data_IF_239866383927
#
_entry.id   IF_239866383927
#
_cell.length_a   1.000
_cell.length_b   1.000
_cell.length_c   1.000
_cell.angle_alpha   90.00
_cell.angle_beta   90.00
_cell.angle_gamma   90.00
#
_symmetry.space_group_name_H-M   'P 1'
#
loop_
_entity.id
_entity.type
_entity.pdbx_description
1 polymer ?
#
# COMPACT_ATOMS: atom_id res chain seq x y z
N UNK A 1 -1.61 13.56 -16.70
CA UNK A 1 -2.04 12.40 -16.10
C UNK A 1 -1.07 11.71 -15.12
N UNK A 2 -1.55 11.79 -14.17
CA UNK A 2 -0.61 11.57 -12.72
C UNK A 2 -0.32 10.40 -12.95
N UNK A 3 0.85 9.61 -13.06
CA UNK A 3 1.12 8.27 -13.19
C UNK A 3 0.91 7.39 -11.46
N UNK A 4 0.41 6.39 -11.16
CA UNK A 4 0.34 5.78 -10.29
C UNK A 4 2.20 5.82 -9.68
N UNK A 5 2.23 6.35 -8.76
CA UNK A 5 4.15 6.60 -8.25
C UNK A 5 4.07 5.03 -6.77
N UNK A 6 5.37 4.72 -6.73
CA UNK A 6 5.58 3.84 -5.73
C UNK A 6 5.93 4.99 -4.80
N UNK A 7 5.47 4.92 -3.52
CA UNK A 7 6.20 5.87 -2.27
C UNK A 7 6.66 5.13 -1.49
N UNK A 8 8.08 5.40 -1.16
CA UNK A 8 8.93 5.14 0.22
C UNK A 8 8.57 5.87 1.77
N UNK A 9 7.81 5.58 2.63
CA UNK A 9 7.63 6.45 3.54
C UNK A 9 8.41 5.89 4.95
N UNK A 10 8.85 7.08 5.53
CA UNK A 10 9.22 6.81 7.08
C UNK A 10 8.00 6.73 7.93
N UNK A 11 8.45 5.89 8.94
CA UNK A 11 6.94 5.45 10.31
C UNK A 11 6.22 6.72 10.54
N UNK A 12 6.93 8.06 10.27
CA UNK A 12 6.26 9.03 10.49
C UNK A 12 5.45 9.44 9.53
N UNK A 13 5.02 8.59 8.33
CA UNK A 13 4.63 8.80 7.26
C UNK A 13 5.06 9.86 5.97
N UNK A 14 6.31 10.40 6.37
CA UNK A 14 7.23 11.10 5.41
C UNK A 14 7.37 10.42 4.50
N UNK A 15 7.18 11.21 3.13
CA UNK A 15 7.76 10.53 1.82
C UNK A 15 8.94 10.53 1.51
N UNK A 16 10.24 9.96 1.88
CA UNK A 16 11.59 9.83 1.32
C UNK A 16 11.81 10.07 0.52
N UNK A 17 11.06 9.20 -0.55
CA UNK A 17 11.59 9.00 -2.12
C UNK A 17 9.78 8.50 -2.71
N UNK A 18 9.82 8.99 -3.80
CA UNK A 18 9.15 8.42 -5.19
C UNK A 18 9.52 7.85 -6.01
N UNK A 19 9.23 6.36 -6.84
CA UNK A 19 9.73 6.11 -7.65
C UNK A 19 8.49 6.19 -8.47
N UNK A 20 8.81 5.29 -10.01
CA UNK A 20 7.71 5.38 -11.41
C UNK A 20 7.56 4.23 -11.05
N UNK A 21 6.26 3.16 -11.59
CA UNK A 21 5.83 2.15 -11.66
C UNK A 21 6.35 0.81 -11.93
N UNK A 22 7.41 1.10 -13.17
CA UNK A 22 8.43 0.50 -14.31
C UNK A 22 9.84 0.37 -12.76
N UNK A 23 9.84 1.27 -12.28
CA UNK A 23 10.73 0.97 -10.95
C UNK A 23 10.58 0.41 -9.96
N UNK A 24 10.16 -0.71 -9.70
CA UNK A 24 9.92 -1.63 -8.57
C UNK A 24 10.95 -1.80 -7.86
N UNK A 25 12.05 -2.72 -8.56
CA UNK A 25 13.00 -3.34 -7.98
C UNK A 25 14.38 -1.99 -7.39
N UNK A 26 14.14 -0.68 -8.14
CA UNK A 26 14.80 0.36 -7.46
C UNK A 26 14.20 0.74 -6.34
N UNK A 27 12.45 0.82 -6.13
CA UNK A 27 12.00 0.74 -5.05
C UNK A 27 12.60 0.25 -4.01
N UNK A 28 12.21 -1.17 -4.04
CA UNK A 28 12.78 -2.50 -3.17
C UNK A 28 14.35 -2.38 -2.48
N UNK A 29 15.03 -1.93 -3.39
CA UNK A 29 16.22 -1.78 -2.96
C UNK A 29 16.94 -0.45 -2.50
N UNK A 30 16.43 0.88 -2.42
CA UNK A 30 16.24 1.71 -1.63
C UNK A 30 15.40 1.79 -0.07
N UNK A 31 14.45 0.82 -0.41
CA UNK A 31 13.94 0.38 1.38
C UNK A 31 14.83 -0.27 1.71
N UNK A 32 15.52 -1.23 1.54
CA UNK A 32 16.46 -2.78 2.01
C UNK A 32 17.53 -1.63 2.37
N UNK A 33 18.09 -0.98 1.42
CA UNK A 33 19.14 0.11 2.03
C UNK A 33 18.55 0.98 3.30
N UNK A 34 17.85 1.25 3.14
CA UNK A 34 17.04 2.27 4.61
C UNK A 34 17.08 0.76 5.90
N UNK A 35 16.21 -0.20 5.44
CA UNK A 35 16.32 -0.65 6.62
C UNK A 35 17.65 -1.46 7.63
N UNK A 36 18.66 -1.25 6.63
CA UNK A 36 20.51 -1.37 6.77
C UNK A 36 20.91 -0.37 7.50
N UNK A 37 20.60 1.12 7.03
CA UNK A 37 20.66 1.68 7.87
C UNK A 37 19.72 2.12 9.40
N UNK A 38 18.74 0.71 9.50
CA UNK A 38 17.97 1.04 11.19
C UNK A 38 16.66 1.97 10.98
N UNK A 39 16.69 2.44 9.77
CA UNK A 39 15.58 3.18 9.37
C UNK A 39 14.20 2.42 8.66
N UNK A 40 13.18 2.04 9.76
CA UNK A 40 11.87 1.82 9.03
C UNK A 40 11.27 2.15 8.15
N UNK A 41 11.18 1.75 7.08
CA UNK A 41 10.08 2.44 5.66
C UNK A 41 9.04 1.12 5.30
N UNK A 42 8.21 1.78 5.32
CA UNK A 42 6.96 1.42 4.09
C UNK A 42 6.86 1.70 2.77
N UNK A 43 6.61 0.54 2.03
CA UNK A 43 6.62 0.59 0.51
C UNK A 43 4.73 0.86 0.33
N UNK A 44 4.42 1.99 0.16
CA UNK A 44 3.01 2.24 -0.36
C UNK A 44 2.83 2.16 -2.38
N UNK A 45 2.44 0.87 -2.56
CA UNK A 45 2.19 1.01 -3.91
C UNK A 45 0.92 1.00 -4.38
N UNK A 46 -0.01 1.36 -5.49
CA UNK A 46 -1.20 1.31 -5.80
C UNK A 46 -1.28 -0.20 -6.24
N UNK A 47 -2.50 -0.68 -5.73
CA UNK A 47 -3.33 -1.56 -5.77
C UNK A 47 -3.27 -2.20 -7.40
N UNK A 48 -3.00 -3.67 -7.70
CA UNK A 48 -3.66 -4.08 -8.73
C UNK A 48 -4.77 -3.99 -9.34
N UNK A 49 -5.79 -3.61 -8.67
CA UNK A 49 -7.35 -3.27 -9.37
C UNK A 49 -7.03 -1.70 -9.50
N UNK A 50 -6.67 -0.93 -9.21
CA UNK A 50 -5.85 0.60 -9.39
C UNK A 50 -5.43 1.06 -10.48
N UNK A 51 -4.16 0.39 -10.68
CA UNK A 51 -3.54 -0.01 -11.96
C UNK A 51 -4.32 -0.49 -12.86
N UNK A 52 -5.20 -1.48 -13.04
CA UNK A 52 -5.73 -1.82 -13.88
C UNK A 52 -6.78 -0.89 -14.58
N UNK A 53 -7.78 -0.14 -13.48
CA UNK A 53 -8.82 0.71 -14.00
C UNK A 53 -7.99 1.93 -14.33
N UNK A 54 -6.99 2.21 -14.00
CA UNK A 54 -6.21 3.76 -15.02
C UNK A 54 -5.47 3.47 -16.11
N UNK A 55 -5.13 2.26 -16.33
CA UNK A 55 -4.92 1.39 -17.81
C UNK A 55 -6.22 1.33 -18.45
N UNK A 56 -7.11 1.30 -18.14
CA UNK A 56 -8.68 1.07 -19.13
C UNK A 56 -8.81 2.43 -19.36
N UNK A 57 -8.34 3.59 -18.81
CA UNK A 57 -8.53 5.35 -19.06
C UNK A 57 -9.38 5.45 -17.87
N UNK A 58 -9.92 4.94 -16.61
CA UNK A 58 -10.74 5.43 -15.14
C UNK A 58 -10.40 6.75 -15.04
N UNK A 59 -11.51 7.43 -14.64
CA UNK A 59 -11.23 8.80 -14.47
C UNK A 59 -10.85 9.15 -12.93
N UNK A 60 -10.22 9.90 -12.32
CA UNK A 60 -9.85 10.05 -11.06
C UNK A 60 -11.13 10.11 -10.45
N UNK A 61 -12.73 10.54 -10.82
CA UNK A 61 -13.72 10.14 -9.59
C UNK A 61 -13.75 8.29 -9.27
N UNK A 62 -13.63 7.80 -10.26
CA UNK A 62 -13.92 6.21 -10.92
C UNK A 62 -12.65 5.37 -10.12
N UNK A 63 -11.74 6.07 -9.88
CA UNK A 63 -10.11 5.70 -8.95
C UNK A 63 -10.84 6.01 -7.77
N UNK A 64 -10.92 6.84 -7.15
CA UNK A 64 -11.27 7.33 -5.62
C UNK A 64 -12.59 6.36 -5.13
N UNK A 65 -13.73 5.88 -5.85
CA UNK A 65 -14.35 5.28 -5.89
C UNK A 65 -13.89 3.79 -5.69
N UNK A 66 -13.24 3.49 -6.38
CA UNK A 66 -12.84 1.84 -6.32
C UNK A 66 -11.73 2.19 -4.87
N UNK A 67 -10.89 3.04 -4.68
CA UNK A 67 -10.21 2.82 -3.47
C UNK A 67 -11.17 2.99 -2.18
N UNK A 68 -12.19 3.69 -2.17
CA UNK A 68 -13.34 3.45 -1.59
C UNK A 68 -13.98 2.33 -0.92
N UNK A 69 -14.35 1.42 -1.99
CA UNK A 69 -15.09 0.78 -2.17
C UNK A 69 -13.93 -1.07 -1.55
N UNK A 70 -12.96 -0.64 -1.89
CA UNK A 70 -11.17 -1.57 -1.71
C UNK A 70 -11.45 -1.66 0.34
N UNK A 71 -11.31 0.01 0.45
CA UNK A 71 -10.78 0.35 2.08
C UNK A 71 -12.24 -0.32 3.08
N UNK A 72 -13.16 0.24 2.15
CA UNK A 72 -14.45 -0.60 2.96
C UNK A 72 -15.08 -1.73 3.15
N UNK A 73 -14.29 -2.78 1.92
CA UNK A 73 -14.43 -4.21 2.04
C UNK A 73 -12.86 -4.83 2.94
N UNK A 74 -11.84 -3.94 3.34
CA UNK A 74 -11.00 -4.13 3.96
C UNK A 74 -11.65 -3.86 5.89
N UNK A 75 -11.79 -3.00 5.80
CA UNK A 75 -12.94 -2.36 7.04
C UNK A 75 -13.65 -3.21 7.59
N UNK A 76 -14.99 -3.99 6.87
CA UNK A 76 -15.59 -4.91 7.00
C UNK A 76 -15.24 -6.14 7.21
N UNK A 77 -14.31 -6.51 6.92
CA UNK A 77 -13.75 -7.96 7.19
C UNK A 77 -12.41 -8.09 7.80
N UNK A 78 -11.88 -7.13 8.39
CA UNK A 78 -11.07 -6.93 9.34
C UNK A 78 -11.40 -7.63 10.97
N UNK A 79 -11.26 -8.99 11.33
CA UNK A 79 -11.81 -9.46 12.43
C UNK A 79 -11.61 -8.22 13.18
N UNK A 80 -12.47 -7.36 14.50
CA UNK A 80 -12.11 -7.17 15.47
C UNK A 80 -11.21 -8.11 16.19
N UNK A 81 -10.27 -7.84 16.98
CA UNK A 81 -9.05 -8.29 17.96
C UNK A 81 -9.60 -8.17 19.29
N UNK A 82 -10.74 -8.88 19.31
CA UNK A 82 -11.31 -9.02 20.62
C UNK A 82 -11.53 -10.42 21.22
N UNK A 83 -11.72 -11.12 20.50
CA UNK A 83 -12.14 -12.60 20.43
C UNK A 83 -11.08 -13.46 19.31
N UNK A 84 -10.20 -14.12 20.60
CA UNK A 84 -11.09 -15.69 20.74
C UNK A 84 -9.32 -16.07 21.71
N UNK A 85 -9.30 -16.04 22.71
CA UNK A 85 -8.67 -16.95 23.72
C UNK A 85 -7.84 -18.39 23.54
N UNK A 86 -7.39 -18.69 23.26
CA UNK A 86 -6.46 -19.85 22.72
C UNK A 86 -6.85 -20.68 24.28
N UNK A 87 -8.36 -21.62 23.86
CA UNK A 87 -9.09 -21.98 24.90
C UNK A 87 -9.07 -23.85 24.91
N UNK A 88 -7.36 -24.11 25.52
CA UNK A 88 -7.67 -25.81 26.21
C UNK A 88 -7.93 -26.77 24.49
N UNK A 89 -6.67 -26.81 23.86
CA UNK A 89 -6.48 -28.44 23.27
C UNK A 89 -5.66 -29.24 23.83
N UNK A 90 -5.89 -30.20 24.54
CA UNK A 90 -5.23 -31.39 25.25
C UNK A 90 -4.59 -31.19 27.14
#
# INVERSE_FOLDING_TARGET
MSKSKIQIVDQDGFTLKEFERDQWEKAYEYAEQMEAMEIEVEIRKPSLARTLAESLGAKQRELNKLDQELQDEIDDHLPNQSDTKCGTCH
#
